data_IF_053492227742
#
_entry.id   IF_053492227742
#
_cell.length_a   1.000
_cell.length_b   1.000
_cell.length_c   1.000
_cell.angle_alpha   90.00
_cell.angle_beta   90.00
_cell.angle_gamma   90.00
#
_symmetry.space_group_name_H-M   'P 1'
#
loop_
_entity.id
_entity.type
_entity.pdbx_description
1 polymer ?
#
# COMPACT_ATOMS: atom_id res chain seq x y z
N UNK A 1 57.84 31.53 -2.96
CA UNK A 1 57.91 30.11 -2.57
C UNK A 1 56.36 30.70 -2.64
N UNK A 2 55.81 29.82 -3.81
CA UNK A 2 54.13 29.64 -3.84
C UNK A 2 53.70 28.20 -3.44
N UNK A 3 52.64 28.25 -2.19
CA UNK A 3 52.48 27.15 -1.61
C UNK A 3 50.92 26.96 -2.73
N UNK A 4 51.25 25.65 -3.46
CA UNK A 4 49.75 25.56 -4.14
C UNK A 4 48.87 24.87 -3.17
N UNK A 5 47.69 25.66 -2.77
CA UNK A 5 46.90 24.79 -1.93
C UNK A 5 45.74 24.84 -2.61
N UNK A 6 46.15 22.47 -2.89
CA UNK A 6 45.09 21.38 -3.34
C UNK A 6 44.20 21.79 -2.10
N UNK A 7 43.11 22.33 -2.79
CA UNK A 7 41.74 22.13 -2.01
C UNK A 7 41.29 20.58 -2.73
N UNK A 8 41.37 19.93 -2.20
CA UNK A 8 40.53 18.02 -2.42
C UNK A 8 38.82 18.66 -1.83
N UNK A 9 38.51 18.54 -3.20
CA UNK A 9 36.91 19.05 -3.07
C UNK A 9 37.04 17.49 -2.92
N UNK A 10 36.68 17.36 -1.47
CA UNK A 10 36.15 15.81 -0.99
C UNK A 10 34.45 15.91 -1.84
N UNK A 11 34.02 15.69 -2.97
CA UNK A 11 32.78 15.26 -3.38
C UNK A 11 32.64 14.17 -2.17
N UNK A 12 31.68 14.34 -0.97
CA UNK A 12 30.92 13.15 -0.37
C UNK A 12 29.86 13.20 -1.15
N UNK A 13 29.60 12.16 -1.51
CA UNK A 13 28.46 11.43 -2.39
C UNK A 13 27.53 10.84 -1.03
N UNK A 14 26.92 11.38 -1.06
CA UNK A 14 26.07 11.26 0.63
C UNK A 14 24.83 9.99 -0.55
N UNK A 15 25.81 8.60 -0.02
CA UNK A 15 24.78 7.75 0.01
C UNK A 15 23.75 7.78 0.67
N UNK A 16 22.46 7.70 0.25
CA UNK A 16 21.36 7.91 0.97
C UNK A 16 20.80 6.61 1.01
N UNK A 17 20.65 6.22 2.48
CA UNK A 17 20.36 4.99 2.85
C UNK A 17 19.26 4.83 3.43
N UNK A 18 17.71 4.32 2.94
CA UNK A 18 16.35 4.65 3.27
C UNK A 18 16.50 3.25 4.07
N UNK A 19 15.47 3.18 5.23
CA UNK A 19 14.91 2.21 6.06
C UNK A 19 13.53 1.79 6.17
N UNK A 20 12.99 0.57 5.94
CA UNK A 20 11.60 0.46 6.01
C UNK A 20 11.23 -0.84 7.00
N UNK A 21 10.61 -0.19 8.18
CA UNK A 21 10.39 -1.39 8.80
C UNK A 21 8.88 -1.91 8.23
N UNK A 22 8.42 -3.11 8.48
CA UNK A 22 6.77 -3.28 8.30
C UNK A 22 6.95 -4.13 10.05
N UNK A 23 5.80 -4.04 10.59
CA UNK A 23 4.79 -4.96 11.81
C UNK A 23 3.52 -5.82 11.25
N UNK A 24 3.28 -5.63 10.06
CA UNK A 24 1.86 -5.98 10.10
C UNK A 24 1.39 -6.50 8.13
N UNK A 25 1.13 -7.72 7.97
CA UNK A 25 0.62 -8.09 6.84
C UNK A 25 -0.71 -8.43 6.49
N UNK A 26 -0.92 -8.08 5.48
CA UNK A 26 -2.47 -8.21 5.09
C UNK A 26 -2.29 -8.55 3.46
N UNK A 27 -3.18 -10.33 3.05
CA UNK A 27 -3.53 -10.93 2.00
C UNK A 27 -4.72 -10.90 1.79
N UNK A 28 -4.72 -10.25 0.51
CA UNK A 28 -6.20 -10.36 0.10
C UNK A 28 -6.01 -10.71 -1.25
N UNK A 29 -7.24 -11.75 -1.74
CA UNK A 29 -7.71 -12.76 -2.77
C UNK A 29 -8.79 -11.80 -3.57
N UNK A 30 -8.48 -11.46 -4.59
CA UNK A 30 -9.66 -10.37 -5.88
C UNK A 30 -9.82 -11.33 -6.48
N UNK A 31 -11.01 -11.69 -6.64
CA UNK A 31 -12.06 -12.67 -7.89
C UNK A 31 -12.51 -11.13 -8.60
N UNK A 32 -12.23 -11.47 -10.06
CA UNK A 32 -12.68 -10.45 -11.13
C UNK A 32 -13.02 -11.71 -12.12
N UNK A 33 -14.04 -11.37 -12.64
CA UNK A 33 -14.92 -12.28 -13.46
C UNK A 33 -14.34 -13.76 -14.07
N UNK A 34 -12.83 -13.71 -14.32
CA UNK A 34 -12.71 -14.70 -15.12
C UNK A 34 -10.93 -14.84 -14.42
N UNK A 35 -10.66 -13.85 -13.56
CA UNK A 35 -9.31 -14.09 -12.80
C UNK A 35 -9.30 -13.71 -11.10
N UNK A 36 -8.56 -14.65 -10.72
CA UNK A 36 -8.07 -14.76 -9.03
C UNK A 36 -6.78 -13.93 -9.00
N UNK A 37 -6.25 -13.04 -8.51
CA UNK A 37 -5.16 -12.48 -8.23
C UNK A 37 -4.93 -11.84 -6.33
N UNK A 38 -3.57 -12.63 -5.92
CA UNK A 38 -3.62 -12.40 -4.54
C UNK A 38 -2.58 -11.00 -4.17
N UNK A 39 -2.92 -10.15 -3.64
CA UNK A 39 -2.51 -8.73 -3.00
C UNK A 39 -1.90 -9.21 -1.47
N UNK A 40 -0.26 -9.01 -1.43
CA UNK A 40 0.14 -8.73 -0.48
C UNK A 40 0.79 -7.83 -0.01
N UNK A 41 0.19 -6.87 1.22
CA UNK A 41 0.57 -5.67 1.62
C UNK A 41 1.17 -6.09 2.82
N UNK A 42 2.28 -5.50 3.06
CA UNK A 42 3.27 -5.51 4.68
C UNK A 42 3.18 -3.54 4.77
N UNK A 43 3.15 -3.31 6.02
CA UNK A 43 2.44 -1.95 6.58
C UNK A 43 3.09 -1.55 8.11
N UNK A 44 3.40 -0.50 8.13
CA UNK A 44 3.36 -0.16 9.47
C UNK A 44 2.63 0.34 10.23
N UNK A 45 2.71 0.07 11.80
CA UNK A 45 1.17 0.70 12.47
C UNK A 45 1.88 1.92 12.98
N UNK A 46 3.00 2.52 12.75
CA UNK A 46 3.85 3.71 13.26
C UNK A 46 3.39 5.00 12.21
N UNK A 47 3.29 4.34 10.78
CA UNK A 47 3.29 5.09 9.70
C UNK A 47 2.69 4.64 8.33
N UNK A 48 1.42 5.23 7.76
CA UNK A 48 1.31 5.68 6.84
C UNK A 48 1.74 5.93 5.68
N UNK A 49 3.00 6.52 5.83
CA UNK A 49 3.93 7.34 4.86
C UNK A 49 4.21 6.10 3.75
N UNK A 50 4.45 4.97 4.10
CA UNK A 50 4.94 3.98 2.94
C UNK A 50 4.37 2.75 3.13
N UNK A 51 4.40 1.49 2.16
CA UNK A 51 3.73 0.49 2.10
C UNK A 51 4.52 -0.26 1.61
N UNK A 52 4.80 -2.16 1.69
CA UNK A 52 5.53 -2.79 0.46
C UNK A 52 4.18 -3.54 0.22
N UNK A 53 3.82 -3.77 -1.21
CA UNK A 53 3.28 -4.57 -2.05
C UNK A 53 4.11 -5.77 -2.63
N UNK A 54 3.62 -7.10 -2.63
CA UNK A 54 3.94 -7.66 -3.43
C UNK A 54 3.00 -8.30 -4.68
N UNK A 55 3.82 -8.88 -5.28
CA UNK A 55 2.66 -9.70 -6.55
C UNK A 55 3.65 -10.76 -7.19
N UNK A 56 2.63 -11.81 -7.70
CA UNK A 56 3.29 -12.32 -9.10
C UNK A 56 3.39 -12.29 -9.94
N UNK A 57 4.27 -11.86 -10.46
CA UNK A 57 4.80 -11.59 -11.91
C UNK A 57 3.96 -12.59 -12.92
N UNK A 58 3.67 -12.62 -14.30
CA UNK A 58 3.07 -13.50 -15.40
C UNK A 58 3.54 -14.46 -15.59
N UNK A 59 5.21 -14.90 -15.04
CA UNK A 59 6.18 -15.63 -15.09
C UNK A 59 6.02 -15.85 -13.52
N UNK A 60 5.44 -16.17 -13.04
CA UNK A 60 4.89 -16.77 -11.42
C UNK A 60 5.89 -16.80 -10.73
N UNK A 61 7.09 -15.62 -10.95
CA UNK A 61 8.24 -14.87 -10.00
C UNK A 61 7.49 -13.93 -8.87
N UNK A 62 7.71 -14.08 -7.71
CA UNK A 62 7.23 -13.08 -6.58
C UNK A 62 8.02 -11.57 -6.84
N UNK A 63 7.44 -10.70 -7.16
CA UNK A 63 8.06 -9.49 -7.29
C UNK A 63 7.10 -8.65 -5.96
N UNK A 64 8.08 -7.39 -5.95
CA UNK A 64 7.15 -6.06 -4.85
C UNK A 64 7.99 -4.86 -5.19
N UNK A 65 7.13 -3.79 -4.70
CA UNK A 65 7.70 -2.63 -5.20
C UNK A 65 7.03 -1.81 -2.94
N UNK A 66 8.22 -0.93 -2.79
CA UNK A 66 7.58 -0.12 -1.75
C UNK A 66 6.81 0.75 -2.42
N UNK A 67 6.05 1.44 -1.98
CA UNK A 67 5.62 3.25 -2.46
C UNK A 67 6.01 3.71 -1.17
N UNK A 68 7.31 4.62 -1.32
CA UNK A 68 7.30 5.82 -0.51
C UNK A 68 6.43 7.03 -0.74
N UNK A 69 5.46 7.58 0.06
CA UNK A 69 4.83 8.57 -0.32
C UNK A 69 5.59 10.16 0.21
N UNK A 70 6.19 9.68 1.42
CA UNK A 70 6.94 11.01 1.60
C UNK A 70 8.10 11.12 0.79
N UNK A 71 8.58 10.55 -0.12
CA UNK A 71 9.75 10.90 -0.63
C UNK A 71 9.47 10.79 -2.25
N UNK A 72 8.19 10.88 -2.73
CA UNK A 72 7.62 10.40 -3.47
C UNK A 72 8.46 9.06 -4.49
N UNK A 73 8.79 8.12 -4.01
CA UNK A 73 9.84 7.06 -4.81
C UNK A 73 8.78 5.76 -4.56
N UNK A 74 8.79 4.73 -5.61
CA UNK A 74 8.68 3.56 -6.05
C UNK A 74 10.11 3.00 -5.79
N UNK A 75 10.41 1.76 -5.12
CA UNK A 75 11.06 1.01 -4.79
C UNK A 75 11.13 -0.49 -5.16
N UNK A 76 11.21 -0.90 -6.55
CA UNK A 76 11.42 -2.08 -6.61
C UNK A 76 11.95 -3.31 -6.38
N UNK A 77 11.98 -4.51 -6.39
CA UNK A 77 12.49 -5.93 -5.67
C UNK A 77 12.36 -6.98 -6.41
N UNK A 78 13.32 -8.13 -7.00
CA UNK A 78 12.97 -9.36 -6.93
C UNK A 78 12.86 -9.82 -5.47
N UNK A 79 12.29 -10.77 -5.60
CA UNK A 79 11.76 -11.70 -3.96
C UNK A 79 12.16 -13.43 -4.66
N UNK A 80 13.69 -13.58 -3.49
CA UNK A 80 13.90 -14.81 -3.56
C UNK A 80 12.96 -15.44 -2.63
N UNK A 81 12.27 -16.46 -2.67
CA UNK A 81 11.58 -17.30 -1.48
C UNK A 81 12.72 -18.26 -0.79
N UNK A 82 13.71 -18.12 0.10
CA UNK A 82 14.49 -19.29 0.34
C UNK A 82 13.61 -20.28 1.63
N UNK A 83 13.57 -21.47 1.46
CA UNK A 83 12.85 -22.55 2.11
C UNK A 83 14.13 -22.78 3.35
N UNK A 84 14.04 -22.19 4.01
CA UNK A 84 14.79 -22.36 5.41
C UNK A 84 13.79 -23.12 6.08
N UNK A 85 14.08 -24.36 6.47
CA UNK A 85 13.83 -25.57 6.83
C UNK A 85 12.51 -25.42 7.72
N UNK A 86 12.43 -24.45 8.31
CA UNK A 86 10.87 -24.53 9.49
C UNK A 86 10.44 -22.97 9.16
N UNK A 87 10.99 -22.23 8.18
CA UNK A 87 10.20 -20.71 7.94
C UNK A 87 10.50 -20.22 5.90
N UNK A 88 9.23 -19.92 5.51
CA UNK A 88 10.15 -18.92 4.40
C UNK A 88 10.58 -17.78 4.56
N UNK A 89 11.76 -17.53 4.38
CA UNK A 89 12.88 -16.74 4.75
C UNK A 89 12.06 -15.56 2.84
N UNK A 90 11.93 -14.59 3.12
CA UNK A 90 11.85 -13.83 1.53
C UNK A 90 13.21 -13.24 1.76
N UNK A 91 13.94 -12.65 0.45
CA UNK A 91 15.05 -11.65 0.15
C UNK A 91 14.84 -11.46 -0.64
N UNK A 92 14.78 -9.98 -0.34
CA UNK A 92 14.48 -8.80 -1.51
C UNK A 92 15.99 -8.10 -2.23
N UNK A 93 15.52 -8.75 -3.39
CA UNK A 93 16.45 -8.10 -4.09
C UNK A 93 16.44 -6.80 -5.22
N UNK A 94 16.83 -5.64 -4.57
CA UNK A 94 17.07 -4.10 -4.76
C UNK A 94 17.09 -4.28 -6.68
N UNK A 95 15.65 -4.05 -7.68
CA UNK A 95 15.90 -3.45 -8.85
C UNK A 95 16.56 -2.03 -9.02
N UNK A 96 15.87 -1.12 -8.62
CA UNK A 96 15.75 -0.01 -8.93
C UNK A 96 15.03 1.23 -8.31
N UNK A 97 14.67 2.35 -8.39
CA UNK A 97 14.03 3.13 -7.63
C UNK A 97 13.20 4.23 -8.76
N UNK A 98 12.13 4.69 -8.95
CA UNK A 98 11.39 5.43 -9.84
C UNK A 98 10.27 6.26 -8.96
N UNK A 99 10.96 7.73 -9.55
CA UNK A 99 9.74 9.08 -8.76
C UNK A 99 8.66 9.12 -8.83
N UNK A 100 7.25 8.97 -8.81
CA UNK A 100 6.38 9.55 -9.22
C UNK A 100 5.92 10.57 -9.00
N UNK A 101 5.12 11.24 -9.92
CA UNK A 101 4.59 13.04 -9.25
C UNK A 101 3.64 12.85 -8.42
N UNK A 102 3.46 13.00 -7.42
CA UNK A 102 2.06 12.86 -6.64
C UNK A 102 1.32 14.43 -7.40
N UNK A 103 0.86 14.31 -8.20
CA UNK A 103 -0.09 15.58 -8.44
C UNK A 103 -1.84 15.16 -7.29
N UNK A 104 -1.24 15.95 -6.46
CA UNK A 104 -2.15 16.24 -5.28
C UNK A 104 -3.66 16.90 -5.74
N UNK A 105 -3.19 17.02 -6.46
CA UNK A 105 -4.61 18.28 -7.22
C UNK A 105 -5.93 17.42 -7.81
N UNK A 106 -5.08 16.38 -8.30
CA UNK A 106 -6.51 14.95 -9.05
C UNK A 106 -7.52 14.30 -8.11
N UNK A 107 -7.11 14.71 -6.76
CA UNK A 107 -8.20 13.60 -5.85
C UNK A 107 -8.49 14.26 -5.00
N UNK A 108 -9.41 15.55 -4.86
CA UNK A 108 -9.53 16.20 -4.23
C UNK A 108 -11.57 15.59 -3.94
N UNK A 109 -11.42 14.14 -3.86
CA UNK A 109 -12.67 13.98 -3.45
C UNK A 109 -13.41 13.39 -2.10
N UNK A 110 -14.25 14.51 -1.32
CA UNK A 110 -14.84 14.46 -0.33
C UNK A 110 -15.43 12.49 0.15
N UNK A 111 -15.34 12.10 1.41
CA UNK A 111 -16.26 11.10 1.58
C UNK A 111 -17.25 11.01 2.94
N UNK A 112 -17.76 10.31 2.92
CA UNK A 112 -19.08 10.18 3.63
C UNK A 112 -18.81 9.08 4.08
N UNK A 113 -18.85 7.95 4.83
CA UNK A 113 -19.08 7.02 5.73
C UNK A 113 -20.02 6.86 6.91
N UNK A 114 -20.47 5.57 6.40
CA UNK A 114 -22.14 5.12 6.85
C UNK A 114 -21.75 3.73 7.37
N UNK A 115 -21.82 3.69 8.30
CA UNK A 115 -21.61 2.75 9.66
C UNK A 115 -22.67 1.78 10.33
N UNK A 116 -23.22 0.80 9.78
CA UNK A 116 -24.05 -0.40 10.55
C UNK A 116 -23.69 -0.95 10.80
N UNK A 117 -23.84 -1.70 11.88
CA UNK A 117 -23.42 -2.90 13.10
C UNK A 117 -23.97 -3.80 12.75
N UNK A 118 -22.79 -5.06 12.59
CA UNK A 118 -23.78 -6.19 11.86
C UNK A 118 -23.90 -7.05 13.34
N UNK A 119 -22.75 -7.28 14.33
CA UNK A 119 -22.85 -7.91 15.30
C UNK A 119 -21.57 -7.13 16.56
N UNK A 120 -21.49 -7.93 17.61
CA UNK A 120 -20.17 -7.12 18.52
C UNK A 120 -18.76 -6.56 17.91
N UNK A 121 -18.24 -7.29 17.04
CA UNK A 121 -16.99 -6.75 16.41
C UNK A 121 -17.00 -6.81 14.93
N UNK A 122 -18.31 -6.74 14.47
CA UNK A 122 -18.34 -6.22 12.81
C UNK A 122 -19.22 -5.32 12.36
N UNK A 123 -18.65 -4.82 11.52
CA UNK A 123 -20.02 -3.50 10.54
C UNK A 123 -19.90 -3.86 9.24
N UNK A 124 -21.07 -3.65 9.13
CA UNK A 124 -20.93 -2.88 7.22
C UNK A 124 -20.89 -1.56 6.94
N UNK A 125 -19.47 -1.25 6.19
CA UNK A 125 -19.56 0.00 6.13
C UNK A 125 -19.44 0.51 4.74
N UNK A 126 -20.44 1.25 4.46
CA UNK A 126 -20.57 2.14 3.08
C UNK A 126 -19.40 3.20 3.05
N UNK A 127 -19.02 3.55 1.96
CA UNK A 127 -18.15 4.96 2.02
C UNK A 127 -18.75 5.46 0.36
N UNK A 128 -18.68 6.38 0.34
CA UNK A 128 -19.47 7.09 -1.12
C UNK A 128 -18.57 8.42 -1.30
N UNK A 129 -18.39 8.23 -2.43
CA UNK A 129 -17.29 9.67 -2.87
C UNK A 129 -17.55 10.17 -3.47
N UNK A 130 -17.24 11.63 -3.58
CA UNK A 130 -18.44 12.66 -4.36
C UNK A 130 -17.04 13.41 -5.13
N UNK A 131 -17.27 14.16 -6.39
CA UNK A 131 -16.47 14.84 -6.94
C UNK A 131 -16.14 15.90 -6.38
N UNK A 132 -16.99 16.78 -5.61
CA UNK A 132 -17.18 17.78 -5.03
C UNK A 132 -18.17 18.23 -3.87
N UNK A 133 -18.21 19.29 -2.80
CA UNK A 133 -18.84 19.75 -1.93
C UNK A 133 -20.60 19.78 -1.73
N UNK A 134 -20.55 19.47 -3.31
CA UNK A 134 -22.05 20.04 -3.78
C UNK A 134 -23.22 18.36 -3.30
N UNK A 135 -22.13 17.62 -3.05
CA UNK A 135 -22.68 16.07 -2.61
C UNK A 135 -24.37 15.72 -3.25
N UNK A 136 -24.80 16.00 -4.59
CA UNK A 136 -26.04 15.70 -5.13
C UNK A 136 -26.16 14.41 -5.30
N UNK A 137 -25.25 13.52 -5.28
CA UNK A 137 -24.70 11.90 -6.10
C UNK A 137 -23.58 11.17 -5.83
N UNK A 138 -23.71 10.73 -4.93
CA UNK A 138 -22.11 9.68 -5.26
C UNK A 138 -21.81 9.48 -6.59
N UNK A 139 -20.15 9.86 -6.97
CA UNK A 139 -19.77 9.41 -7.96
C UNK A 139 -19.40 7.54 -8.30
N UNK A 140 -19.24 7.25 -6.65
CA UNK A 140 -19.25 5.77 -6.34
C UNK A 140 -19.12 5.30 -4.95
N UNK A 141 -19.59 4.43 -5.09
CA UNK A 141 -20.02 3.68 -3.41
C UNK A 141 -19.09 2.50 -3.25
N UNK A 142 -18.95 2.17 -1.83
CA UNK A 142 -18.05 0.95 -0.99
C UNK A 142 -18.91 0.88 -0.51
N UNK A 143 -19.05 -0.85 -0.62
CA UNK A 143 -19.81 -1.43 -0.08
C UNK A 143 -18.35 -2.50 0.95
N UNK A 144 -18.01 -2.47 2.34
CA UNK A 144 -17.55 -3.13 3.14
C UNK A 144 -18.37 -3.45 4.28
N UNK A 145 -16.93 -5.02 4.97
CA UNK A 145 -17.44 -5.49 5.62
C UNK A 145 -16.01 -5.12 6.68
N UNK A 146 -16.45 -4.86 7.86
CA UNK A 146 -15.01 -4.50 8.59
C UNK A 146 -15.27 -5.11 9.75
N UNK A 147 -14.12 -5.39 10.27
CA UNK A 147 -13.83 -6.06 11.88
C UNK A 147 -13.30 -4.73 12.46
N UNK A 148 -13.88 -4.52 13.71
CA UNK A 148 -13.32 -3.78 14.86
C UNK A 148 -11.78 -4.43 15.22
N UNK A 149 -11.11 -3.89 14.74
CA UNK A 149 -9.62 -4.43 15.49
C UNK A 149 -9.10 -3.17 16.30
N UNK A 150 -7.74 -3.90 16.91
CA UNK A 150 -7.04 -3.05 17.83
C UNK A 150 -6.24 -1.81 17.60
N UNK A 151 -5.64 -1.57 16.26
CA UNK A 151 -5.73 -0.59 15.34
C UNK A 151 -6.13 -0.44 14.12
N UNK A 152 -5.72 0.81 13.36
CA UNK A 152 -6.82 1.08 11.85
C UNK A 152 -5.86 0.51 10.90
N UNK A 153 -6.21 -0.77 10.11
CA UNK A 153 -5.99 -1.66 9.04
C UNK A 153 -6.57 -1.01 7.95
N UNK A 154 -7.47 -0.02 7.97
CA UNK A 154 -7.95 0.39 6.31
C UNK A 154 -6.92 0.67 5.58
N UNK A 155 -5.52 1.29 5.84
CA UNK A 155 -4.55 1.49 4.22
C UNK A 155 -3.92 0.29 3.96
N UNK A 156 -4.21 -0.78 4.91
CA UNK A 156 -3.80 -1.59 4.15
C UNK A 156 -4.44 -2.38 2.59
N UNK A 157 -5.37 -2.28 3.02
CA UNK A 157 -6.94 -2.42 1.93
C UNK A 157 -6.65 -1.60 1.24
N UNK A 158 -7.01 -0.01 1.81
CA UNK A 158 -6.78 1.25 0.25
C UNK A 158 -5.49 0.50 -0.24
N UNK A 159 -4.54 0.28 0.13
CA UNK A 159 -3.24 -0.15 -0.80
C UNK A 159 -3.55 -1.42 -1.55
N UNK A 160 -4.09 -2.37 -1.23
CA UNK A 160 -4.84 -3.43 -1.83
C UNK A 160 -5.61 -3.36 -3.24
N UNK A 161 -6.31 -2.11 -3.16
CA UNK A 161 -7.59 -2.13 -4.50
C UNK A 161 -7.32 -1.67 -5.87
N UNK A 162 -5.71 -1.49 -5.86
CA UNK A 162 -5.02 -0.59 -6.95
C UNK A 162 -6.33 0.86 -7.84
N UNK A 163 -6.55 1.70 -6.88
CA UNK A 163 -7.55 2.54 -7.04
C UNK A 163 -7.26 3.92 -6.99
N UNK A 164 -7.91 4.76 -7.58
CA UNK A 164 -7.93 6.18 -7.91
C UNK A 164 -7.12 6.62 -6.57
N UNK A 165 -8.05 6.44 -4.89
CA UNK A 165 -8.13 6.47 -4.23
C UNK A 165 -6.56 5.70 -2.90
N UNK A 166 -5.88 4.92 -3.82
CA UNK A 166 -4.66 4.12 -2.86
C UNK A 166 -4.24 4.94 -2.17
N UNK A 167 -3.65 6.55 -2.77
CA UNK A 167 -3.18 7.59 -2.22
C UNK A 167 -3.42 8.56 -1.36
N UNK A 168 -5.01 9.12 -1.71
CA UNK A 168 -5.98 9.98 -1.32
C UNK A 168 -6.17 9.54 0.92
N UNK A 169 -5.85 10.17 1.51
CA UNK A 169 -5.44 10.00 2.65
C UNK A 169 -7.10 10.22 3.57
N UNK A 170 -7.30 10.89 2.11
CA UNK A 170 -8.83 10.98 3.37
C UNK A 170 -9.88 10.13 3.05
N UNK A 171 -8.95 8.89 1.92
CA UNK A 171 -9.92 7.74 1.88
C UNK A 171 -9.90 7.03 3.10
N UNK A 172 -9.87 7.04 4.09
CA UNK A 172 -9.65 6.45 5.65
C UNK A 172 -10.97 6.70 6.57
N UNK A 173 -11.39 6.02 7.21
CA UNK A 173 -12.76 6.22 8.01
C UNK A 173 -12.26 6.92 9.55
N UNK A 174 -10.65 6.38 9.52
CA UNK A 174 -10.17 6.76 10.68
C UNK A 174 -10.40 6.45 12.48
N UNK A 175 -10.87 5.11 11.96
CA UNK A 175 -11.42 4.16 12.70
C UNK A 175 -10.58 2.76 12.93
N UNK A 176 -10.49 2.15 13.87
CA UNK A 176 -9.62 0.80 14.27
C UNK A 176 -10.32 -0.56 13.09
N UNK A 177 -10.48 -0.58 11.89
CA UNK A 177 -10.81 -1.11 11.09
C UNK A 177 -9.59 -2.04 10.69
N UNK A 178 -10.06 -3.59 10.18
CA UNK A 178 -9.51 -4.48 9.37
C UNK A 178 -10.66 -4.96 8.59
N UNK A 179 -10.21 -4.71 7.07
CA UNK A 179 -11.43 -4.61 6.21
C UNK A 179 -11.11 -5.91 5.44
N UNK A 180 -12.74 -6.93 5.85
CA UNK A 180 -12.91 -8.12 6.01
C UNK A 180 -12.96 -8.50 4.38
N UNK A 181 -13.98 -8.17 3.90
CA UNK A 181 -14.48 -8.05 2.32
C UNK A 181 -14.91 -6.70 2.04
N UNK A 182 -14.68 -6.85 0.48
CA UNK A 182 -15.54 -5.58 -0.50
C UNK A 182 -15.99 -6.17 -1.50
N UNK A 183 -16.82 -5.42 -1.93
CA UNK A 183 -17.83 -5.89 -3.43
C UNK A 183 -17.66 -4.41 -4.21
N UNK A 184 -17.10 -4.73 -5.41
CA UNK A 184 -17.07 -3.44 -6.23
C UNK A 184 -18.14 -3.74 -7.35
N UNK A 185 -19.21 -2.85 -7.72
CA UNK A 185 -19.80 -3.18 -8.87
C UNK A 185 -19.46 -1.77 -9.70
N UNK A 186 -18.97 -2.38 -11.37
CA UNK A 186 -18.56 -1.62 -12.47
C UNK A 186 -19.89 -0.63 -13.17
N UNK A 187 -19.92 0.07 -13.92
CA UNK A 187 -20.75 0.62 -14.48
C UNK A 187 -21.84 0.09 -15.50
N UNK A 188 -20.65 -1.59 -15.89
CA UNK A 188 -21.66 -2.57 -16.26
C UNK A 188 -21.87 -3.44 -16.27
N UNK A 189 -22.18 -3.51 -14.84
CA UNK A 189 -22.78 -5.06 -13.65
C UNK A 189 -21.98 -6.07 -13.74
N UNK A 190 -20.22 -5.87 -13.77
CA UNK A 190 -19.21 -6.59 -13.75
C UNK A 190 -19.03 -6.15 -11.97
N UNK A 191 -18.93 -7.38 -11.13
CA UNK A 191 -18.55 -7.61 -9.99
C UNK A 191 -17.22 -8.03 -9.71
N UNK A 192 -16.56 -7.29 -8.85
CA UNK A 192 -14.97 -8.13 -8.69
C UNK A 192 -15.58 -7.95 -7.06
N UNK A 193 -14.62 -9.09 -5.97
CA UNK A 193 -14.29 -8.96 -4.86
C UNK A 193 -13.18 -8.82 -4.54
N UNK A 194 -12.73 -8.39 -3.10
CA UNK A 194 -11.78 -8.89 -2.14
C UNK A 194 -12.39 -9.36 -1.20
N UNK A 195 -11.49 -10.43 -0.50
CA UNK A 195 -11.72 -11.50 0.76
C UNK A 195 -10.36 -11.36 0.91
N UNK A 196 -10.05 -10.75 2.02
CA UNK A 196 -9.50 -11.26 3.25
C UNK A 196 -8.73 -12.71 3.68
N UNK A 197 -7.54 -12.85 2.98
CA UNK A 197 -7.04 -14.44 3.15
C UNK A 197 -6.92 -14.38 4.78
N UNK A 198 -5.55 -13.68 4.68
CA UNK A 198 -4.84 -14.29 5.90
C UNK A 198 -4.32 -12.44 6.48
N UNK A 199 -3.91 -12.17 7.32
CA UNK A 199 -3.21 -11.37 8.07
C UNK A 199 -2.11 -11.78 9.49
N UNK A 200 -1.25 -10.88 9.82
CA UNK A 200 -0.41 -11.19 10.73
C UNK A 200 0.57 -10.24 11.39
N UNK A 201 0.87 -10.04 12.59
CA UNK A 201 2.54 -9.87 12.76
C UNK A 201 3.20 -9.64 12.51
N UNK A 202 4.28 -9.46 11.56
CA UNK A 202 5.15 -9.54 10.91
C UNK A 202 6.80 -8.62 11.39
N UNK A 203 8.09 -8.70 11.42
CA UNK A 203 8.96 -8.50 11.78
C UNK A 203 10.20 -7.95 10.42
N UNK A 204 9.74 -7.39 9.80
CA UNK A 204 10.43 -6.92 8.29
C UNK A 204 11.28 -5.49 8.41
N UNK A 205 12.68 -5.77 7.96
CA UNK A 205 13.38 -5.06 7.65
C UNK A 205 13.80 -4.63 6.58
N UNK A 206 14.11 -3.66 5.57
CA UNK A 206 14.12 -3.68 4.38
C UNK A 206 15.17 -2.12 4.15
N UNK A 207 16.53 -2.64 3.61
CA UNK A 207 17.52 -1.26 3.35
C UNK A 207 17.56 -0.77 2.11
N UNK A 208 17.21 0.24 1.78
CA UNK A 208 17.50 0.65 0.18
C UNK A 208 18.63 1.53 0.14
N UNK A 209 19.72 0.63 -0.81
CA UNK A 209 20.68 1.28 -0.92
C UNK A 209 21.13 2.30 -2.15
N UNK A 210 21.73 3.38 -2.07
CA UNK A 210 22.03 4.03 -3.37
C UNK A 210 20.84 4.70 -4.21
N UNK A 211 19.91 5.21 -3.56
CA UNK A 211 19.23 5.84 -4.50
C UNK A 211 20.37 7.36 -5.25
N UNK A 212 20.69 6.75 -6.12
CA UNK A 212 21.29 7.72 -7.55
C UNK A 212 19.84 8.97 -7.85
N UNK A 213 19.85 9.95 -6.59
CA UNK A 213 19.40 10.90 -7.47
C UNK A 213 19.54 11.07 -8.64
N UNK A 214 18.86 11.26 -10.03
CA UNK A 214 19.10 11.97 -11.17
C UNK A 214 18.10 13.01 -11.54
#
# INVERSE_FOLDING_TARGET
MKIYSYFLLLFLTQVYSQNYSFDFVTKYKTADSDKTFESIIYSNSLSEEYYLKLYHNYDGKLSGWIRDQKNNYFHYFDIDVIDAKEENQLVFNYINSRKFNSDKSVYQHEFEYIETPIDAEKSKLIINSYKNKKRKKPFRTYELEVIHFESNKFPNFRSSIHHLYEVDNNFNPRKNYLVQSYIYKNTLGETSTWNLVEYANVKINITVKDIVLK
#
